data_IF_089832485676
#
_entry.id   IF_089832485676
#
_cell.length_a   1.000
_cell.length_b   1.000
_cell.length_c   1.000
_cell.angle_alpha   90.00
_cell.angle_beta   90.00
_cell.angle_gamma   90.00
#
_symmetry.space_group_name_H-M   'P 1'
#
loop_
_entity.id
_entity.type
_entity.pdbx_description
1 polymer ?
#
# COMPACT_ATOMS: atom_id res chain seq x y z
N UNK A 1 9.83 -15.20 -16.19
CA UNK A 1 8.39 -15.50 -16.70
C UNK A 1 7.47 -14.03 -16.49
N UNK A 2 6.60 -14.12 -17.36
CA UNK A 2 5.77 -13.06 -17.15
C UNK A 2 4.57 -13.19 -15.77
N UNK A 3 4.39 -12.34 -14.85
CA UNK A 3 3.43 -13.08 -13.59
C UNK A 3 1.61 -12.64 -14.71
N UNK A 4 0.95 -12.81 -14.44
CA UNK A 4 -0.59 -13.31 -14.85
C UNK A 4 -0.99 -12.50 -13.78
N UNK A 5 -2.19 -11.66 -13.96
CA UNK A 5 -3.52 -11.21 -13.09
C UNK A 5 -3.80 -12.04 -12.34
N UNK A 6 -4.36 -12.92 -12.77
CA UNK A 6 -4.44 -13.81 -11.27
C UNK A 6 -3.84 -14.49 -10.24
N UNK A 7 -2.15 -14.49 -10.54
CA UNK A 7 -0.88 -14.72 -9.80
C UNK A 7 -0.80 -13.48 -9.03
N UNK A 8 -1.12 -12.46 -9.66
CA UNK A 8 -0.94 -10.76 -8.98
C UNK A 8 -2.19 -10.97 -7.50
N UNK A 9 -3.28 -11.23 -8.41
CA UNK A 9 -4.41 -11.27 -7.54
C UNK A 9 -4.15 -12.24 -6.10
N UNK A 10 -3.57 -13.57 -6.42
CA UNK A 10 -3.27 -14.50 -5.36
C UNK A 10 -2.46 -14.15 -4.46
N UNK A 11 -1.18 -13.84 -5.18
CA UNK A 11 -0.30 -12.74 -4.23
C UNK A 11 -0.80 -11.82 -3.34
N UNK A 12 -1.69 -10.79 -3.78
CA UNK A 12 -2.34 -9.99 -2.80
C UNK A 12 -3.21 -10.38 -1.93
N UNK A 13 -4.11 -11.44 -2.07
CA UNK A 13 -4.72 -11.67 -1.42
C UNK A 13 -4.14 -12.37 -0.15
N UNK A 14 -3.19 -13.25 -0.14
CA UNK A 14 -2.55 -13.61 0.44
C UNK A 14 -1.43 -12.59 1.46
N UNK A 15 -1.10 -11.57 1.04
CA UNK A 15 -0.56 -10.77 1.34
C UNK A 15 -1.40 -10.04 2.36
N UNK A 16 -2.12 -9.66 1.85
CA UNK A 16 -4.07 -8.98 2.86
C UNK A 16 -4.42 -10.03 4.22
N UNK A 17 -4.01 -11.25 4.07
CA UNK A 17 -4.31 -12.10 5.18
C UNK A 17 -3.05 -11.79 6.15
N UNK A 18 -1.68 -12.23 5.62
CA UNK A 18 -0.42 -11.66 6.55
C UNK A 18 -0.74 -10.87 7.26
N UNK A 19 -1.55 -9.49 6.96
CA UNK A 19 -1.50 -8.01 7.23
C UNK A 19 -2.38 -8.30 7.92
N UNK A 20 -3.50 -8.78 7.92
CA UNK A 20 -4.27 -8.18 8.97
C UNK A 20 -4.31 -8.35 10.36
N UNK A 21 -3.23 -8.61 10.87
CA UNK A 21 -2.74 -8.44 12.32
C UNK A 21 -1.90 -7.13 12.08
N UNK A 22 -2.04 -6.10 12.77
CA UNK A 22 -1.12 -5.16 12.53
C UNK A 22 0.09 -5.12 13.09
N UNK A 23 0.86 -5.89 12.93
CA UNK A 23 2.10 -5.73 13.76
C UNK A 23 3.06 -4.57 13.25
N UNK A 24 3.01 -4.07 12.41
CA UNK A 24 3.90 -2.83 11.89
C UNK A 24 3.03 -1.65 11.13
N UNK A 25 2.71 -0.41 11.57
CA UNK A 25 1.92 0.77 10.82
C UNK A 25 1.97 0.84 9.63
N UNK A 26 0.80 0.24 9.35
CA UNK A 26 0.73 0.44 7.99
C UNK A 26 1.08 -1.11 7.22
N UNK A 27 1.54 -2.35 8.23
CA UNK A 27 2.48 -3.40 7.06
C UNK A 27 3.68 -3.03 6.71
N UNK A 28 3.97 -1.92 6.95
CA UNK A 28 5.58 -1.76 6.77
C UNK A 28 6.51 -2.34 6.79
N UNK A 29 7.12 -3.23 5.71
CA UNK A 29 8.14 -4.24 5.67
C UNK A 29 7.24 -5.12 5.35
N UNK A 30 6.51 -5.95 6.15
CA UNK A 30 5.37 -7.05 5.67
C UNK A 30 4.97 -7.17 4.24
N UNK A 31 4.43 -5.61 3.80
CA UNK A 31 4.02 -6.39 2.58
C UNK A 31 4.59 -5.79 1.87
N UNK A 32 5.83 -5.72 1.57
CA UNK A 32 6.98 -5.18 0.76
C UNK A 32 7.58 -6.65 0.61
N UNK A 33 8.00 -7.17 1.72
CA UNK A 33 8.43 -8.51 2.29
C UNK A 33 7.59 -9.65 1.24
N UNK A 34 6.20 -9.47 1.83
CA UNK A 34 5.66 -10.37 1.23
C UNK A 34 5.06 -10.22 -0.17
N UNK A 35 4.66 -9.67 -0.74
CA UNK A 35 3.91 -8.97 -2.66
C UNK A 35 5.79 -9.70 -3.30
N UNK A 36 6.76 -8.87 -2.66
CA UNK A 36 7.88 -9.59 -3.42
C UNK A 36 8.40 -11.18 -3.30
N UNK A 37 8.12 -11.65 -2.31
CA UNK A 37 8.64 -12.92 -2.24
C UNK A 37 7.55 -13.63 -2.94
N UNK A 38 5.93 -13.63 -3.30
CA UNK A 38 4.92 -13.78 -3.60
C UNK A 38 5.20 -14.24 -5.14
N UNK A 39 5.50 -12.66 -5.76
CA UNK A 39 5.37 -12.46 -6.88
C UNK A 39 6.95 -13.00 -7.71
N UNK A 40 7.80 -13.31 -6.92
CA UNK A 40 9.08 -13.40 -7.39
C UNK A 40 8.86 -15.49 -7.61
N UNK A 41 8.53 -16.03 -6.42
CA UNK A 41 7.55 -17.22 -6.56
C UNK A 41 7.00 -17.79 -7.84
N UNK A 42 6.20 -16.27 -7.72
CA UNK A 42 5.20 -16.26 -9.07
C UNK A 42 5.77 -16.51 -10.66
N UNK A 43 7.54 -16.46 -10.46
CA UNK A 43 7.96 -16.45 -11.87
C UNK A 43 7.58 -15.55 -12.12
N UNK A 44 8.12 -13.92 -11.92
CA UNK A 44 8.34 -12.24 -11.77
C UNK A 44 9.66 -12.01 -11.75
N UNK A 45 10.33 -11.74 -12.29
CA UNK A 45 11.50 -10.76 -12.42
C UNK A 45 11.94 -10.56 -10.95
N UNK A 46 13.08 -10.32 -10.19
CA UNK A 46 13.29 -9.90 -9.11
C UNK A 46 13.21 -8.34 -8.96
N UNK A 47 14.18 -7.70 -10.16
CA UNK A 47 14.32 -6.74 -9.97
C UNK A 47 13.42 -5.85 -10.57
N UNK A 48 12.34 -6.21 -11.51
CA UNK A 48 10.76 -5.82 -11.91
C UNK A 48 10.11 -5.48 -10.42
N UNK A 49 9.53 -7.06 -10.10
CA UNK A 49 9.21 -6.95 -8.71
C UNK A 49 9.23 -6.07 -7.79
N UNK A 50 10.46 -5.91 -7.51
CA UNK A 50 10.70 -4.80 -6.62
C UNK A 50 10.38 -3.49 -6.59
N UNK A 51 10.83 -3.13 -8.01
CA UNK A 51 10.53 -1.80 -8.77
C UNK A 51 8.54 -1.71 -8.53
N UNK A 52 8.13 -2.78 -8.85
CA UNK A 52 6.52 -2.42 -8.98
C UNK A 52 5.91 -2.22 -7.70
N UNK A 53 6.48 -3.42 -6.62
CA UNK A 53 5.81 -3.61 -5.46
C UNK A 53 6.48 -1.77 -4.72
N UNK A 54 7.38 -1.42 -4.93
CA UNK A 54 7.56 -0.08 -4.42
C UNK A 54 6.70 1.02 -4.86
N UNK A 55 6.69 1.32 -5.97
CA UNK A 55 5.68 1.71 -6.62
C UNK A 55 4.48 2.00 -6.63
N UNK A 56 3.62 0.77 -6.23
CA UNK A 56 2.21 0.25 -5.48
C UNK A 56 1.91 0.48 -3.99
N UNK A 57 3.39 1.06 -3.52
CA UNK A 57 3.49 1.33 -2.00
C UNK A 57 3.56 2.75 -2.13
N UNK A 58 4.48 3.69 -2.69
CA UNK A 58 4.13 4.58 -2.92
C UNK A 58 3.13 5.44 -3.41
N UNK A 59 1.89 5.19 -4.18
CA UNK A 59 0.63 5.29 -4.25
C UNK A 59 0.07 4.92 -3.53
N UNK A 60 -0.18 3.62 -3.15
CA UNK A 60 -1.16 2.96 -1.91
C UNK A 60 -1.00 2.94 -0.46
N UNK A 61 -0.01 3.87 0.38
CA UNK A 61 0.65 4.10 1.13
C UNK A 61 1.09 5.30 1.51
N UNK A 62 2.21 5.58 0.73
CA UNK A 62 3.13 7.27 1.17
C UNK A 62 2.40 8.43 0.67
N UNK A 63 1.50 7.80 -0.71
CA UNK A 63 1.01 9.03 -1.38
C UNK A 63 -0.44 9.57 -0.30
N UNK A 64 -1.14 8.36 0.31
CA UNK A 64 -2.34 8.66 0.68
C UNK A 64 -2.13 9.40 2.40
N UNK A 65 -1.33 8.95 2.96
CA UNK A 65 -0.77 9.87 4.19
C UNK A 65 -0.49 11.39 4.02
N UNK A 66 0.27 11.90 3.06
CA UNK A 66 0.08 13.28 2.94
C UNK A 66 -1.49 13.68 2.27
N UNK A 67 -1.64 13.15 1.81
CA UNK A 67 -3.35 13.80 1.31
C UNK A 67 -4.31 13.80 2.33
N UNK A 68 -4.11 12.68 3.51
CA UNK A 68 -4.75 12.58 4.61
C UNK A 68 -4.44 13.78 5.26
N UNK A 69 -3.33 13.95 5.50
CA UNK A 69 -2.70 15.48 6.11
C UNK A 69 -2.82 16.63 5.60
N UNK A 70 -2.61 17.10 4.37
CA UNK A 70 -3.93 17.69 3.40
C UNK A 70 -5.19 18.07 3.97
N UNK A 71 -5.74 17.20 3.25
CA UNK A 71 -7.40 17.27 4.05
C UNK A 71 -7.75 17.59 5.69
N UNK A 72 -6.65 16.81 6.15
CA UNK A 72 -7.12 17.62 8.14
C UNK A 72 -6.86 19.16 8.12
N UNK A 73 -5.64 19.47 7.10
CA UNK A 73 -4.67 21.11 7.33
C UNK A 73 -5.78 22.08 6.99
N UNK A 74 -6.74 21.74 5.48
CA UNK A 74 -7.54 22.03 5.21
C UNK A 74 -9.29 22.41 5.52
N UNK A 75 -9.38 21.04 6.95
CA UNK A 75 -10.81 21.28 7.38
C UNK A 75 -10.22 22.01 8.60
N UNK A 76 -8.95 21.98 9.79
CA UNK A 76 -8.83 22.79 10.44
C UNK A 76 -8.50 24.33 10.47
N UNK A 77 -7.73 24.76 9.18
CA UNK A 77 -7.75 26.13 8.60
C UNK A 77 -9.03 26.45 8.32
N UNK A 78 -10.11 25.75 7.66
CA UNK A 78 -11.99 25.99 7.85
C UNK A 78 -12.49 25.69 8.65
N UNK A 79 -12.36 25.38 10.29
CA UNK A 79 -13.12 25.65 11.08
C UNK A 79 -13.76 26.73 12.18
N UNK A 80 -13.43 27.79 11.49
CA UNK A 80 -14.55 29.20 11.19
C UNK A 80 -16.16 28.50 10.61
N UNK A 81 -15.94 27.65 9.60
CA UNK A 81 -17.39 27.23 9.43
C UNK A 81 -18.13 25.74 10.17
N UNK A 82 -17.90 26.16 11.53
CA UNK A 82 -18.64 25.72 12.65
C UNK A 82 -19.41 26.80 13.66
N UNK A 83 -19.17 28.02 13.42
CA UNK A 83 -19.65 29.02 14.09
C UNK A 83 -21.37 29.60 13.62
N UNK A 84 -21.34 28.87 12.42
CA UNK A 84 -22.76 29.15 11.66
C UNK A 84 -23.76 28.40 11.95
N UNK A 85 -23.81 27.57 12.88
CA UNK A 85 -24.59 26.30 12.86
C UNK A 85 -25.61 26.70 14.47
#
# INVERSE_FOLDING_TARGET
ETVTGPEALAAFAVVRLLTALPITPGGLGVVEVGFTTALVVAGGDEELVVAAVLIYRALSYLLQVPLGLLGYAVWRSRSDWREDA
#
